data_IF_414119042361
#
_entry.id   IF_414119042361
#
_cell.length_a   1.000
_cell.length_b   1.000
_cell.length_c   1.000
_cell.angle_alpha   90.00
_cell.angle_beta   90.00
_cell.angle_gamma   90.00
#
_symmetry.space_group_name_H-M   'P 1'
#
loop_
_entity.id
_entity.type
_entity.pdbx_description
1 polymer ?
#
# COMPACT_ATOMS: atom_id res chain seq x y z
N UNK A 1 7.37 -22.42 -74.85
CA UNK A 1 7.74 -21.09 -73.60
C UNK A 1 6.31 -21.16 -72.85
N UNK A 2 6.79 -21.82 -71.50
CA UNK A 2 5.80 -21.70 -70.31
C UNK A 2 7.15 -21.74 -69.06
N UNK A 3 7.35 -20.76 -69.06
CA UNK A 3 8.19 -20.68 -67.53
C UNK A 3 8.12 -18.82 -66.95
N UNK A 4 7.37 -17.98 -66.85
CA UNK A 4 7.48 -17.15 -66.20
C UNK A 4 6.48 -16.54 -64.84
N UNK A 5 4.73 -17.13 -65.20
CA UNK A 5 4.08 -16.81 -64.33
C UNK A 5 3.54 -17.33 -63.40
N UNK A 6 4.49 -18.52 -62.56
CA UNK A 6 4.54 -18.81 -60.77
C UNK A 6 5.62 -17.95 -60.25
N UNK A 7 6.04 -17.04 -60.19
CA UNK A 7 7.12 -16.16 -59.14
C UNK A 7 6.41 -15.63 -58.41
N UNK A 8 5.18 -14.72 -59.16
CA UNK A 8 4.55 -13.75 -58.78
C UNK A 8 3.73 -14.02 -57.32
N UNK A 9 3.31 -15.13 -57.24
CA UNK A 9 1.94 -15.87 -55.98
C UNK A 9 2.83 -16.03 -55.21
N UNK A 10 3.84 -16.49 -54.78
CA UNK A 10 4.68 -16.93 -53.53
C UNK A 10 5.12 -15.40 -52.97
N UNK A 11 5.13 -14.87 -53.02
CA UNK A 11 5.68 -13.27 -52.48
C UNK A 11 4.65 -12.21 -51.30
N UNK A 12 3.57 -12.59 -51.99
CA UNK A 12 2.21 -11.85 -51.22
C UNK A 12 1.91 -12.59 -49.82
N UNK A 13 2.09 -13.79 -49.95
CA UNK A 13 1.38 -14.50 -48.93
C UNK A 13 2.55 -14.50 -47.14
N UNK A 14 3.58 -13.75 -47.69
CA UNK A 14 4.20 -14.31 -46.43
C UNK A 14 4.54 -12.84 -45.97
N UNK A 15 4.12 -11.71 -46.01
CA UNK A 15 3.98 -10.22 -45.82
C UNK A 15 2.96 -10.14 -44.82
N UNK A 16 1.59 -10.99 -45.20
CA UNK A 16 0.40 -10.98 -44.18
C UNK A 16 0.52 -11.98 -43.25
N UNK A 17 1.31 -12.30 -42.97
CA UNK A 17 1.86 -13.80 -41.44
C UNK A 17 2.37 -12.71 -40.51
N UNK A 18 3.19 -11.27 -40.66
CA UNK A 18 3.97 -10.72 -39.31
C UNK A 18 2.87 -9.86 -38.99
N UNK A 19 1.37 -9.67 -39.43
CA UNK A 19 0.54 -8.65 -38.33
C UNK A 19 0.13 -9.58 -37.03
N UNK A 20 0.03 -10.84 -36.68
CA UNK A 20 -0.73 -11.36 -36.09
C UNK A 20 -0.08 -11.71 -34.96
N UNK A 21 0.71 -10.83 -34.63
CA UNK A 21 1.64 -11.49 -33.24
C UNK A 21 2.13 -9.83 -32.21
N UNK A 22 1.12 -9.56 -32.27
CA UNK A 22 1.40 -8.13 -31.02
C UNK A 22 -0.15 -8.00 -30.33
N UNK A 23 -1.06 -8.89 -30.30
CA UNK A 23 -1.98 -8.79 -28.76
C UNK A 23 -1.09 -8.65 -27.74
N UNK A 24 -0.45 -7.72 -27.19
CA UNK A 24 0.26 -8.21 -25.79
C UNK A 24 -0.89 -8.35 -25.08
N UNK A 25 -0.64 -9.30 -24.39
CA UNK A 25 -2.00 -9.43 -22.96
C UNK A 25 -1.52 -8.50 -22.03
N UNK A 26 -2.33 -7.71 -22.02
CA UNK A 26 -1.88 -6.27 -20.96
C UNK A 26 -3.03 -7.19 -19.61
N UNK A 27 -1.82 -7.77 -19.11
CA UNK A 27 -1.86 -8.29 -18.04
C UNK A 27 -2.34 -7.19 -17.01
N UNK A 28 -3.71 -7.30 -16.56
CA UNK A 28 -4.34 -6.23 -15.89
C UNK A 28 -3.02 -6.09 -14.70
N UNK A 29 -2.42 -5.41 -14.25
CA UNK A 29 -1.33 -5.01 -13.03
C UNK A 29 -2.81 -4.53 -11.85
N UNK A 30 -2.85 -5.67 -11.22
CA UNK A 30 -4.21 -5.94 -10.16
C UNK A 30 -3.16 -5.66 -9.08
N UNK A 31 -4.00 -4.38 -7.85
CA UNK A 31 -3.62 -4.14 -7.23
C UNK A 31 -4.51 -5.08 -5.78
N UNK A 32 -3.35 -5.96 -4.70
CA UNK A 32 -4.20 -6.92 -3.97
C UNK A 32 -4.86 -5.91 -2.71
N UNK A 33 -5.93 -5.53 -2.15
CA UNK A 33 -6.45 -5.18 -1.88
C UNK A 33 -6.63 -6.09 0.13
N UNK A 34 -6.03 -5.95 0.88
CA UNK A 34 -6.11 -6.75 2.37
C UNK A 34 -6.81 -6.06 3.28
N UNK A 35 -8.10 -5.99 4.11
CA UNK A 35 -8.79 -5.45 4.96
C UNK A 35 -8.04 -5.63 6.20
N UNK A 36 -7.50 -5.13 7.21
CA UNK A 36 -6.87 -5.57 8.18
C UNK A 36 -7.72 -4.50 9.42
N UNK A 37 -9.07 -5.35 9.27
CA UNK A 37 -10.17 -4.99 10.32
C UNK A 37 -9.65 -5.70 11.49
N UNK A 38 -10.67 -5.27 12.90
CA UNK A 38 -10.22 -5.46 13.89
C UNK A 38 -10.37 -6.94 14.54
N UNK A 39 -11.50 -7.54 13.54
CA UNK A 39 -11.64 -9.22 13.99
C UNK A 39 -12.15 -9.65 12.40
N UNK A 40 -11.67 -11.19 12.23
CA UNK A 40 -11.86 -11.92 11.39
C UNK A 40 -12.89 -12.52 10.64
N UNK A 41 -12.93 -11.95 9.23
CA UNK A 41 -13.97 -12.65 8.49
C UNK A 41 -15.40 -11.29 8.26
N UNK A 42 -14.70 -10.40 8.85
CA UNK A 42 -15.99 -8.47 9.03
C UNK A 42 -14.88 -7.54 8.98
N UNK A 43 -15.59 -6.72 8.24
CA UNK A 43 -15.24 -5.65 7.93
C UNK A 43 -15.90 -4.53 9.28
N UNK A 44 -15.79 -4.26 10.43
CA UNK A 44 -16.38 -3.81 11.24
C UNK A 44 -16.72 -2.53 11.16
N UNK A 45 -17.26 -1.79 12.13
CA UNK A 45 -17.63 0.09 12.01
C UNK A 45 -16.42 0.69 12.16
N UNK A 46 -15.83 0.34 13.22
CA UNK A 46 -14.41 0.99 13.60
C UNK A 46 -12.92 0.64 12.48
N UNK A 47 -13.16 -0.69 11.58
CA UNK A 47 -12.49 -0.56 11.08
C UNK A 47 -12.08 0.18 9.35
N UNK A 48 -10.70 0.38 9.13
CA UNK A 48 -10.11 1.06 8.24
C UNK A 48 -9.26 0.65 7.61
N UNK A 49 -8.05 0.40 8.74
CA UNK A 49 -6.87 0.02 8.39
C UNK A 49 -6.90 -1.20 6.67
N UNK A 50 -6.23 -0.75 5.67
CA UNK A 50 -5.95 -1.83 4.30
C UNK A 50 -4.43 -1.71 4.08
N UNK A 51 -4.29 -3.03 3.72
CA UNK A 51 -2.59 -2.97 2.86
C UNK A 51 -3.41 -3.66 1.21
N UNK A 52 -2.21 -2.52 0.83
CA UNK A 52 -2.24 -2.02 -0.81
C UNK A 52 -1.01 -2.58 -1.69
N UNK A 53 -0.94 -4.02 -1.99
CA UNK A 53 0.00 -4.67 -2.30
C UNK A 53 0.23 -4.29 -3.88
N UNK A 54 1.25 -3.87 -4.01
CA UNK A 54 0.96 -3.44 -5.57
C UNK A 54 1.84 -4.98 -7.10
N UNK A 55 1.44 -5.10 -8.36
CA UNK A 55 2.32 -6.58 -8.50
C UNK A 55 3.92 -6.60 -8.86
N UNK A 56 4.38 -5.46 -8.80
CA UNK A 56 6.04 -5.48 -8.21
C UNK A 56 6.51 -5.83 -6.57
N UNK A 57 5.35 -6.19 -5.88
CA UNK A 57 5.27 -6.31 -4.37
C UNK A 57 5.62 -4.85 -3.21
N UNK A 58 5.51 -4.29 -3.84
CA UNK A 58 5.33 -3.02 -2.93
C UNK A 58 3.85 -2.93 -1.97
N UNK A 59 4.33 -2.99 -0.67
CA UNK A 59 3.34 -2.60 0.17
C UNK A 59 2.96 -1.33 0.57
N UNK A 60 1.57 -0.80 0.48
CA UNK A 60 1.47 0.29 1.32
C UNK A 60 0.01 -0.07 2.71
N UNK A 61 0.48 0.63 3.66
CA UNK A 61 -0.18 0.44 4.29
C UNK A 61 -0.88 1.45 4.46
N UNK A 62 -2.09 1.50 4.51
CA UNK A 62 -3.24 2.61 4.60
C UNK A 62 -4.15 2.84 5.99
N UNK A 63 -3.81 4.16 6.70
CA UNK A 63 -4.74 4.22 8.25
C UNK A 63 -4.61 3.21 9.09
N UNK A 64 -3.01 2.93 9.71
CA UNK A 64 -2.98 2.30 10.65
C UNK A 64 -4.08 2.02 11.94
N UNK A 65 -4.06 3.15 12.44
CA UNK A 65 -5.39 3.50 13.35
C UNK A 65 -5.31 2.45 14.57
N UNK A 66 -6.69 2.58 14.68
CA UNK A 66 -6.90 1.43 16.14
C UNK A 66 -6.69 -0.07 15.88
N UNK A 67 -7.05 -0.41 14.55
CA UNK A 67 -7.15 -2.30 14.50
C UNK A 67 -6.42 -2.30 13.76
N UNK A 68 -4.84 -2.15 13.86
CA UNK A 68 -3.78 -2.62 13.41
C UNK A 68 -2.95 -3.03 15.22
N UNK A 69 -2.69 -4.30 15.62
CA UNK A 69 -2.08 -4.81 16.49
C UNK A 69 -0.91 -4.15 16.62
N UNK A 70 -0.15 -2.92 16.24
CA UNK A 70 1.02 -2.89 16.57
C UNK A 70 2.10 -3.09 15.85
N UNK A 71 3.31 -2.23 16.01
CA UNK A 71 4.43 -2.48 14.67
C UNK A 71 4.69 -4.99 15.26
N UNK A 72 4.20 -5.34 15.71
CA UNK A 72 4.88 -6.53 15.63
C UNK A 72 3.24 -7.44 15.27
N UNK A 73 2.11 -7.34 14.81
CA UNK A 73 0.95 -7.21 13.93
C UNK A 73 1.09 -8.45 13.22
N UNK A 74 1.25 -9.41 13.14
CA UNK A 74 1.95 -10.53 12.14
C UNK A 74 1.49 -10.38 10.85
N UNK A 75 0.26 -9.63 10.34
CA UNK A 75 -0.46 -9.52 9.46
C UNK A 75 0.04 -8.75 8.62
N UNK A 76 0.89 -7.85 9.19
CA UNK A 76 2.11 -6.84 8.30
C UNK A 76 2.69 -6.83 7.26
N UNK A 77 3.36 -7.97 7.62
CA UNK A 77 4.41 -8.61 7.23
C UNK A 77 5.31 -7.17 6.73
N UNK A 78 6.16 -7.30 5.21
CA UNK A 78 6.77 -6.04 4.92
C UNK A 78 6.35 -4.81 4.85
N UNK A 79 6.26 -3.69 4.87
CA UNK A 79 5.41 -2.46 4.52
C UNK A 79 6.56 -1.38 4.19
N UNK A 80 6.52 -1.40 2.77
CA UNK A 80 7.45 0.11 2.16
C UNK A 80 6.43 1.41 2.50
N UNK A 81 5.77 1.40 2.75
CA UNK A 81 4.79 3.05 2.82
C UNK A 81 3.66 2.72 3.38
N UNK A 82 3.27 4.02 4.69
CA UNK A 82 2.57 4.06 5.27
C UNK A 82 1.85 5.87 4.87
N UNK A 83 0.38 5.11 4.53
CA UNK A 83 -0.40 6.70 3.81
C UNK A 83 -1.38 7.23 4.79
N UNK A 84 -1.44 8.00 5.39
CA UNK A 84 -2.21 8.46 6.53
C UNK A 84 -2.95 9.66 6.34
N UNK A 85 -4.74 9.67 6.58
CA UNK A 85 -5.35 10.26 5.18
C UNK A 85 -5.31 11.38 6.14
N UNK A 86 -5.72 11.54 7.19
CA UNK A 86 -5.95 12.53 8.71
C UNK A 86 -5.33 12.42 9.90
N UNK A 87 -5.61 12.96 10.79
CA UNK A 87 -5.01 13.18 11.59
C UNK A 87 -5.58 12.98 13.34
N UNK A 88 -6.84 12.06 13.15
CA UNK A 88 -7.53 11.87 13.95
C UNK A 88 -7.22 10.19 14.62
N UNK A 89 -7.01 10.12 15.71
CA UNK A 89 -6.62 8.96 16.87
C UNK A 89 -6.73 7.57 15.70
N UNK A 90 -8.36 7.29 15.34
CA UNK A 90 -8.71 6.51 14.42
C UNK A 90 -8.06 6.04 13.09
N UNK A 91 -6.80 7.20 13.15
CA UNK A 91 -7.04 6.73 11.78
C UNK A 91 -5.22 7.14 11.94
N UNK A 92 -4.09 7.56 12.90
CA UNK A 92 -2.60 7.97 13.10
C UNK A 92 -2.36 6.68 14.18
N UNK A 93 -3.51 6.10 15.02
CA UNK A 93 -3.63 5.26 15.77
C UNK A 93 -2.80 5.92 17.67
N UNK A 94 -4.13 6.47 17.83
CA UNK A 94 -3.54 7.09 19.34
C UNK A 94 -3.88 6.13 20.82
N UNK A 95 -4.47 4.91 20.17
CA UNK A 95 -4.12 4.02 21.07
C UNK A 95 -4.48 2.68 19.68
N UNK A 96 -4.37 1.45 19.95
CA UNK A 96 -4.37 0.48 19.10
C UNK A 96 -5.17 -0.93 20.07
N UNK A 97 -5.86 -1.98 19.26
CA UNK A 97 -5.60 -3.06 19.84
C UNK A 97 -4.77 -4.10 20.50
N UNK A 98 -4.79 -5.11 21.63
CA UNK A 98 -3.97 -5.45 21.82
C UNK A 98 -3.48 -6.88 21.35
N UNK A 99 -4.33 -7.36 19.99
CA UNK A 99 -4.71 -8.67 18.91
C UNK A 99 -5.74 -8.37 18.59
N UNK A 100 -5.65 -9.04 17.42
CA UNK A 100 -7.33 -9.51 16.69
C UNK A 100 -7.78 -10.23 17.19
N UNK A 101 -9.47 -9.61 17.41
CA UNK A 101 -10.62 -10.11 17.88
C UNK A 101 -10.74 -9.56 19.19
N UNK A 102 -9.97 -8.72 19.62
CA UNK A 102 -9.83 -8.16 21.11
C UNK A 102 -11.14 -7.55 21.01
N UNK A 103 -12.21 -7.63 22.58
CA UNK A 103 -13.52 -6.79 22.16
C UNK A 103 -14.33 -7.75 21.33
N UNK A 104 -15.19 -6.28 21.16
CA UNK A 104 -16.20 -7.13 19.78
C UNK A 104 -16.33 -6.11 18.76
N UNK A 105 -16.88 -6.62 17.48
CA UNK A 105 -16.97 -6.03 16.51
C UNK A 105 -17.17 -4.79 16.61
N UNK A 106 -18.38 -4.25 16.87
CA UNK A 106 -18.84 -3.26 16.75
C UNK A 106 -18.09 -1.99 17.98
N UNK A 107 -17.12 -3.03 18.98
CA UNK A 107 -16.63 -2.04 20.35
C UNK A 107 -15.38 -2.74 20.32
N UNK A 108 -14.19 -2.81 19.51
CA UNK A 108 -13.07 -3.82 19.84
C UNK A 108 -12.10 -2.85 20.87
N UNK A 109 -11.48 -3.82 21.68
CA UNK A 109 -10.12 -3.42 22.46
C UNK A 109 -9.25 -2.53 21.82
N UNK A 110 -9.70 -1.29 21.85
CA UNK A 110 -8.43 -0.43 22.31
C UNK A 110 -7.53 0.17 23.54
N UNK A 111 -7.21 -0.82 23.77
CA UNK A 111 -6.75 -0.64 25.62
C UNK A 111 -5.48 -0.41 25.38
N UNK A 112 -4.48 -0.90 24.03
CA UNK A 112 -3.41 -0.50 24.06
C UNK A 112 -2.83 0.89 23.85
N UNK A 113 -2.40 2.32 24.50
CA UNK A 113 -2.07 3.42 24.48
C UNK A 113 -0.84 3.54 23.14
N UNK A 114 -0.52 4.37 22.66
CA UNK A 114 0.53 4.72 21.30
C UNK A 114 0.36 6.21 21.13
N UNK A 115 -0.28 7.21 22.14
CA UNK A 115 0.48 8.12 22.25
C UNK A 115 1.30 8.41 23.32
N UNK A 116 2.31 9.45 22.94
CA UNK A 116 2.30 10.42 22.16
C UNK A 116 2.79 9.85 20.54
N UNK A 117 3.43 8.70 20.34
CA UNK A 117 3.96 8.28 19.37
C UNK A 117 3.42 8.28 17.96
N UNK A 118 2.06 7.69 18.30
CA UNK A 118 0.95 7.11 17.14
C UNK A 118 1.57 5.66 16.82
N UNK A 119 0.56 4.80 16.55
CA UNK A 119 0.47 3.29 15.88
C UNK A 119 1.44 3.43 14.34
N UNK A 120 1.14 4.26 13.68
CA UNK A 120 1.79 4.93 12.62
C UNK A 120 3.40 4.68 13.09
N UNK A 121 3.48 5.84 13.55
CA UNK A 121 5.19 6.45 13.94
C UNK A 121 5.86 4.88 14.16
N UNK A 122 5.22 4.25 15.66
CA UNK A 122 5.77 2.78 16.08
C UNK A 122 6.02 1.37 14.64
N UNK A 123 4.78 1.25 13.53
CA UNK A 123 5.39 0.52 13.06
C UNK A 123 5.65 0.84 11.65
N UNK A 124 6.24 2.75 11.57
CA UNK A 124 7.23 2.80 10.11
C UNK A 124 8.33 2.66 10.71
N UNK A 125 9.00 3.08 11.92
CA UNK A 125 10.14 2.76 12.58
C UNK A 125 10.63 1.04 12.92
N UNK A 126 9.44 0.21 13.17
CA UNK A 126 10.03 -1.27 13.19
C UNK A 126 10.01 -1.77 11.58
N UNK A 127 8.94 -1.02 10.58
CA UNK A 127 9.15 -1.46 9.13
C UNK A 127 10.11 -0.97 8.15
N UNK A 128 10.42 0.36 8.86
CA UNK A 128 11.47 0.70 7.99
C UNK A 128 10.94 1.48 6.76
N UNK A 129 9.86 1.91 7.23
CA UNK A 129 8.56 2.20 6.04
C UNK A 129 9.00 4.03 5.69
N UNK A 130 8.72 4.08 4.95
CA UNK A 130 8.18 5.32 4.44
C UNK A 130 6.75 6.13 4.85
N UNK A 131 6.16 7.29 5.20
CA UNK A 131 5.47 8.14 5.07
C UNK A 131 5.09 9.15 3.98
N UNK A 132 3.78 8.28 3.57
CA UNK A 132 3.92 9.57 2.59
C UNK A 132 2.31 10.31 3.00
N UNK A 133 2.56 11.49 2.58
CA UNK A 133 1.00 12.19 3.51
C UNK A 133 0.83 13.67 2.64
N UNK A 134 0.11 14.73 3.33
CA UNK A 134 -0.27 15.81 2.39
C UNK A 134 -0.09 16.57 3.55
N UNK A 135 -0.26 18.54 3.00
CA UNK A 135 -0.27 19.19 3.89
C UNK A 135 0.72 19.42 5.17
N UNK A 136 0.34 19.46 6.18
CA UNK A 136 1.61 19.74 7.62
C UNK A 136 1.92 18.44 7.59
N UNK A 137 1.65 17.28 7.15
CA UNK A 137 1.26 16.06 7.87
C UNK A 137 2.72 15.52 8.17
N UNK A 138 3.83 15.51 6.79
CA UNK A 138 4.72 15.34 6.69
C UNK A 138 5.71 15.92 7.51
N UNK A 139 5.51 16.96 8.07
CA UNK A 139 6.25 17.70 9.22
C UNK A 139 5.65 17.03 10.78
N UNK A 140 4.54 17.09 10.74
CA UNK A 140 3.87 15.91 11.96
C UNK A 140 4.53 14.65 12.44
N UNK A 141 4.69 13.99 11.32
CA UNK A 141 5.30 12.44 11.29
C UNK A 141 7.17 12.54 11.64
N UNK A 142 7.13 13.22 10.73
CA UNK A 142 9.05 13.69 10.60
C UNK A 142 9.15 14.17 11.91
N UNK A 143 8.66 15.32 12.62
CA UNK A 143 9.15 15.60 14.08
C UNK A 143 9.27 14.39 15.13
N UNK A 144 8.25 13.26 14.82
CA UNK A 144 7.73 11.94 16.36
C UNK A 144 9.10 11.33 15.46
N UNK A 145 9.32 10.94 14.42
CA UNK A 145 10.09 10.14 14.05
C UNK A 145 11.86 10.78 14.31
N UNK A 146 12.07 11.92 14.22
CA UNK A 146 13.50 12.05 14.73
C UNK A 146 13.13 12.09 16.39
N UNK A 147 12.31 12.26 17.00
CA UNK A 147 12.18 11.92 18.56
C UNK A 147 12.54 10.68 18.88
N UNK A 148 12.33 9.62 18.16
CA UNK A 148 12.21 8.13 18.43
C UNK A 148 13.47 7.73 17.92
N UNK A 149 14.47 8.61 17.64
CA UNK A 149 15.78 8.24 16.77
C UNK A 149 15.60 7.64 15.22
N UNK A 150 14.57 8.20 14.38
CA UNK A 150 13.98 7.86 13.07
C UNK A 150 14.79 8.46 12.57
N UNK A 151 14.84 8.18 10.80
CA UNK A 151 14.96 9.53 10.30
C UNK A 151 13.49 10.35 9.96
N UNK A 152 13.67 11.77 10.26
CA UNK A 152 12.68 12.67 9.67
C UNK A 152 12.21 12.86 8.23
N UNK A 153 13.37 12.39 7.11
CA UNK A 153 13.13 12.21 6.05
C UNK A 153 12.54 11.20 5.12
N UNK A 154 11.85 10.66 6.09
CA UNK A 154 11.51 8.73 5.69
C UNK A 154 9.79 9.76 5.80
N UNK A 155 9.52 10.48 6.13
CA UNK A 155 8.31 11.31 6.17
C UNK A 155 8.40 12.48 5.10
N UNK A 156 7.89 11.93 4.20
CA UNK A 156 7.59 12.67 2.73
C UNK A 156 5.94 13.46 2.57
N UNK A 157 6.00 14.70 2.01
CA UNK A 157 5.36 15.48 1.45
C UNK A 157 4.99 14.71 -0.16
N UNK A 158 3.34 14.64 -0.09
CA UNK A 158 2.91 14.38 -1.45
C UNK A 158 1.72 15.63 -1.75
N UNK A 159 1.82 16.36 -2.46
CA UNK A 159 0.67 17.47 -2.81
C UNK A 159 -0.16 17.13 -4.13
N UNK A 160 -1.49 17.44 -4.10
CA UNK A 160 -2.37 17.33 -4.79
C UNK A 160 -1.64 17.72 -6.30
N UNK A 161 -1.89 16.75 -7.52
CA UNK A 161 -1.09 16.67 -9.02
C UNK A 161 0.28 16.41 -8.64
N UNK A 162 0.69 15.91 -8.04
CA UNK A 162 2.08 15.30 -7.49
C UNK A 162 1.92 13.74 -7.27
N UNK A 163 3.35 13.54 -7.53
CA UNK A 163 3.59 11.86 -7.15
C UNK A 163 4.56 11.54 -6.60
N UNK A 164 4.89 10.51 -5.74
CA UNK A 164 6.21 9.71 -5.67
C UNK A 164 6.22 8.16 -5.96
N UNK A 165 7.36 8.07 -6.02
CA UNK A 165 7.89 6.83 -6.70
C UNK A 165 8.52 5.89 -5.34
N UNK A 166 8.18 4.73 -4.71
CA UNK A 166 8.43 3.60 -4.09
C UNK A 166 8.12 1.89 -4.33
N UNK A 167 9.29 1.58 -4.25
CA UNK A 167 9.37 0.64 -5.59
C UNK A 167 9.20 1.03 -6.70
N UNK A 168 9.22 -0.10 -8.38
CA UNK A 168 9.38 0.36 -9.50
C UNK A 168 10.06 0.88 -9.89
#
# INVERSE_FOLDING_TARGET
MRSTQRVHVLATVLLASFFVGAASSAIAQTVKITPLGSHDGEFCRLDRAMILEDPDGTRLLYDAGRTVAGPDDPRLGNIDVVLVSHLHGDHVGDRHIPSVNAGECGSPDVSTVAAPNTNTVNIVLAKQAKIITGSEMPSFFGAKLKALGGDPGASQLVRFGGSRQVGG
#
